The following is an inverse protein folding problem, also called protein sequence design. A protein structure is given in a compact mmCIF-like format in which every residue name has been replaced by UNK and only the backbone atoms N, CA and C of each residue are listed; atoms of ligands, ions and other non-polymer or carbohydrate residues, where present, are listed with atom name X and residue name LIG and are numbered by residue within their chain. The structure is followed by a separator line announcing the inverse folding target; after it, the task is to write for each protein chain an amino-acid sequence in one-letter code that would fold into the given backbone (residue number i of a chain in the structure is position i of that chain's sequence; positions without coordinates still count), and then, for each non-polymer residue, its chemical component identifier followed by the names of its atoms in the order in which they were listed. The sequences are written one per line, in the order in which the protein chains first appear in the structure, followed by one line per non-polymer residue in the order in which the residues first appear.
data_IF_811688789604
#
_entry.id   IF_811688789604
#
_cell.length_a   1.000
_cell.length_b   1.000
_cell.length_c   1.000
_cell.angle_alpha   90.00
_cell.angle_beta   90.00
_cell.angle_gamma   90.00
#
_symmetry.space_group_name_H-M   'P 1'
#
loop_
_entity.id
_entity.type
_entity.pdbx_description
1 polymer ?
#
# COMPACT_ATOMS: atom_id res chain seq x y z
N UNK A 1 34.31 -67.45 -42.10
CA UNK A 1 32.95 -67.69 -42.99
C UNK A 1 32.05 -67.89 -42.35
N UNK A 2 31.21 -67.09 -41.76
CA UNK A 2 29.78 -67.04 -41.41
C UNK A 2 29.21 -65.79 -42.24
N UNK A 3 27.90 -66.49 -43.01
CA UNK A 3 27.34 -65.36 -43.86
C UNK A 3 26.28 -64.52 -42.41
N UNK A 4 26.02 -63.09 -42.45
CA UNK A 4 25.24 -62.54 -41.63
C UNK A 4 24.13 -62.59 -42.80
N UNK A 5 22.96 -63.10 -42.06
CA UNK A 5 21.11 -63.21 -42.76
C UNK A 5 20.46 -61.68 -42.40
N UNK A 6 20.48 -60.66 -43.61
CA UNK A 6 19.89 -60.03 -42.61
C UNK A 6 18.38 -60.24 -42.17
N UNK A 7 17.71 -59.37 -41.23
CA UNK A 7 16.15 -59.32 -41.01
C UNK A 7 15.38 -59.05 -42.41
N UNK A 8 14.29 -59.83 -43.03
CA UNK A 8 13.47 -59.55 -43.41
C UNK A 8 12.52 -58.06 -43.01
N UNK A 9 12.23 -57.18 -44.09
CA UNK A 9 11.96 -55.84 -43.65
C UNK A 9 10.26 -56.40 -44.04
N UNK A 10 9.58 -56.59 -42.81
CA UNK A 10 7.93 -56.94 -42.77
C UNK A 10 7.32 -55.49 -43.07
N UNK A 11 6.67 -54.72 -43.49
CA UNK A 11 5.91 -54.05 -44.40
C UNK A 11 4.76 -54.46 -43.49
N UNK A 12 4.14 -53.70 -42.02
CA UNK A 12 3.30 -53.57 -41.21
C UNK A 12 2.12 -52.19 -42.14
N UNK A 13 1.20 -52.48 -42.91
CA UNK A 13 0.17 -51.31 -43.66
C UNK A 13 -0.60 -51.35 -42.24
N UNK A 14 -0.50 -50.47 -41.46
CA UNK A 14 -1.70 -49.79 -40.70
C UNK A 14 -3.05 -49.19 -41.30
N UNK A 15 -3.77 -49.90 -41.20
CA UNK A 15 -5.09 -48.87 -41.76
C UNK A 15 -5.91 -48.52 -40.45
N UNK A 16 -5.63 -47.00 -40.24
CA UNK A 16 -6.33 -46.08 -39.66
C UNK A 16 -7.41 -45.65 -39.96
N UNK A 17 -8.70 -46.17 -39.40
CA UNK A 17 -10.46 -46.02 -39.73
C UNK A 17 -10.37 -44.99 -38.65
N UNK A 18 -10.60 -43.67 -39.30
CA UNK A 18 -10.69 -43.05 -38.60
C UNK A 18 -12.42 -42.64 -37.62
N UNK A 19 -12.25 -42.74 -36.29
CA UNK A 19 -13.47 -42.43 -35.74
C UNK A 19 -14.81 -42.36 -36.29
N UNK A 20 -15.81 -43.05 -35.87
CA UNK A 20 -17.08 -42.57 -36.66
C UNK A 20 -17.88 -41.45 -36.08
N UNK A 21 -17.94 -40.27 -36.75
CA UNK A 21 -18.30 -38.96 -36.41
C UNK A 21 -19.73 -38.96 -35.64
N UNK A 22 -19.59 -38.48 -34.82
CA UNK A 22 -21.27 -38.09 -34.31
C UNK A 22 -22.31 -37.25 -35.90
N UNK A 23 -23.20 -37.44 -35.19
CA UNK A 23 -24.29 -36.76 -36.59
C UNK A 23 -23.88 -35.45 -36.78
N UNK A 24 -23.67 -34.79 -35.37
CA UNK A 24 -23.40 -33.22 -35.76
C UNK A 24 -22.00 -33.03 -35.96
N UNK A 25 -21.10 -33.93 -35.94
CA UNK A 25 -20.00 -33.64 -36.49
C UNK A 25 -20.07 -33.84 -38.20
N UNK A 26 -20.60 -34.97 -38.50
CA UNK A 26 -21.09 -34.90 -40.11
C UNK A 26 -21.69 -33.94 -40.63
N UNK A 27 -22.77 -32.93 -39.71
CA UNK A 27 -23.53 -31.33 -40.71
C UNK A 27 -22.13 -30.73 -40.32
N UNK A 28 -21.62 -30.23 -39.45
CA UNK A 28 -20.13 -29.57 -39.55
C UNK A 28 -19.36 -29.33 -40.77
N UNK A 29 -18.89 -31.14 -40.61
CA UNK A 29 -17.90 -31.19 -41.60
C UNK A 29 -18.71 -31.06 -42.48
N UNK A 30 -19.35 -31.17 -42.95
CA UNK A 30 -20.60 -31.10 -44.81
C UNK A 30 -20.50 -29.77 -44.90
N UNK A 31 -20.82 -28.66 -44.05
CA UNK A 31 -20.81 -27.17 -43.77
C UNK A 31 -20.10 -26.52 -43.94
N UNK A 32 -19.10 -26.98 -43.47
CA UNK A 32 -17.15 -26.24 -43.84
C UNK A 32 -16.56 -26.95 -45.07
N UNK A 33 -17.11 -27.90 -45.82
CA UNK A 33 -16.73 -27.64 -46.91
C UNK A 33 -17.67 -27.11 -47.97
N UNK A 34 -18.78 -27.03 -47.53
CA UNK A 34 -19.81 -26.10 -48.26
C UNK A 34 -19.12 -24.41 -48.49
N UNK A 35 -18.43 -24.33 -47.59
CA UNK A 35 -17.85 -22.71 -47.14
C UNK A 35 -16.56 -22.44 -48.02
N UNK A 36 -15.73 -23.26 -47.47
CA UNK A 36 -14.54 -24.10 -48.55
C UNK A 36 -14.73 -23.85 -50.25
N UNK A 37 -15.76 -24.50 -50.20
CA UNK A 37 -15.77 -24.81 -52.17
C UNK A 37 -16.93 -22.97 -52.47
N UNK A 38 -17.77 -22.64 -51.84
CA UNK A 38 -17.80 -21.41 -52.02
C UNK A 38 -17.11 -20.03 -51.71
N UNK A 39 -15.86 -20.03 -51.15
CA UNK A 39 -14.65 -19.59 -51.10
C UNK A 39 -13.40 -19.58 -52.11
N UNK A 40 -13.60 -20.80 -52.41
CA UNK A 40 -12.92 -20.92 -54.05
C UNK A 40 -13.57 -20.57 -55.12
N UNK A 41 -14.97 -20.68 -55.02
CA UNK A 41 -15.75 -19.97 -56.70
C UNK A 41 -15.59 -18.62 -56.44
N UNK A 42 -15.67 -17.78 -55.05
CA UNK A 42 -15.72 -15.94 -54.99
C UNK A 42 -14.20 -15.55 -54.57
N UNK A 43 -13.07 -16.32 -55.08
CA UNK A 43 -11.96 -16.40 -54.66
C UNK A 43 -11.38 -14.95 -55.52
N UNK A 44 -12.17 -14.16 -56.36
CA UNK A 44 -12.14 -12.94 -56.71
C UNK A 44 -12.42 -11.77 -56.47
N UNK A 45 -13.33 -12.08 -55.05
CA UNK A 45 -14.21 -11.01 -54.39
C UNK A 45 -13.85 -10.22 -53.19
N UNK A 46 -13.95 -9.16 -53.36
CA UNK A 46 -13.14 -8.56 -51.70
C UNK A 46 -14.13 -9.21 -50.66
N UNK A 47 -15.49 -9.66 -50.63
CA UNK A 47 -16.31 -9.96 -50.12
C UNK A 47 -17.11 -11.47 -50.29
N UNK A 48 -17.08 -12.52 -49.16
CA UNK A 48 -18.01 -13.53 -49.73
C UNK A 48 -19.37 -13.63 -49.45
N UNK A 49 -20.23 -14.00 -49.91
CA UNK A 49 -21.61 -13.99 -50.12
C UNK A 49 -21.85 -15.41 -49.44
N UNK A 50 -22.02 -15.46 -47.93
CA UNK A 50 -22.44 -16.79 -47.77
C UNK A 50 -23.86 -17.22 -47.62
N UNK A 51 -24.37 -19.09 -47.96
CA UNK A 51 -24.68 -19.44 -48.49
C UNK A 51 -26.11 -19.40 -47.65
N UNK A 52 -27.37 -18.64 -48.44
CA UNK A 52 -28.70 -18.79 -47.52
C UNK A 52 -29.39 -19.76 -46.48
N UNK A 53 -29.36 -20.93 -47.54
CA UNK A 53 -29.43 -22.23 -46.97
C UNK A 53 -28.72 -23.27 -47.59
N UNK A 54 -28.60 -24.26 -46.11
CA UNK A 54 -28.06 -26.01 -46.26
C UNK A 54 -28.97 -26.61 -45.83
N UNK A 55 -28.73 -27.87 -46.45
CA UNK A 55 -29.94 -29.35 -46.29
C UNK A 55 -30.93 -28.69 -46.14
N UNK A 56 -31.86 -28.06 -47.22
CA UNK A 56 -33.26 -27.37 -46.84
C UNK A 56 -33.65 -26.51 -45.73
N UNK A 57 -32.69 -25.98 -45.07
CA UNK A 57 -33.05 -25.28 -43.63
C UNK A 57 -32.41 -23.90 -44.21
N UNK A 58 -33.11 -22.54 -44.18
CA UNK A 58 -32.64 -21.29 -44.00
C UNK A 58 -31.38 -21.15 -43.32
N UNK A 59 -30.06 -20.30 -43.22
CA UNK A 59 -29.34 -20.25 -42.31
C UNK A 59 -29.30 -18.46 -41.88
N UNK A 60 -29.36 -18.11 -40.54
CA UNK A 60 -29.37 -17.09 -39.81
C UNK A 60 -28.00 -16.82 -39.47
N UNK A 61 -27.26 -15.63 -39.99
CA UNK A 61 -26.16 -15.41 -39.78
C UNK A 61 -25.85 -14.12 -38.06
N UNK A 62 -25.52 -14.50 -37.30
CA UNK A 62 -25.22 -13.97 -36.33
C UNK A 62 -23.82 -13.30 -35.99
N UNK A 63 -23.17 -12.25 -36.06
CA UNK A 63 -22.18 -11.63 -35.56
C UNK A 63 -22.28 -11.53 -34.47
N UNK A 64 -21.75 -12.45 -33.51
CA UNK A 64 -21.23 -12.15 -31.94
C UNK A 64 -20.23 -11.56 -31.85
N UNK A 65 -20.96 -9.69 -31.36
CA UNK A 65 -19.90 -9.03 -31.06
C UNK A 65 -19.20 -9.25 -29.60
N UNK A 66 -18.12 -10.20 -29.61
CA UNK A 66 -17.42 -10.19 -28.37
C UNK A 66 -17.82 -8.79 -28.02
N UNK A 67 -18.09 -8.55 -26.16
CA UNK A 67 -18.15 -7.68 -25.55
C UNK A 67 -16.86 -7.22 -25.14
N UNK A 68 -15.88 -8.01 -25.69
CA UNK A 68 -14.48 -7.85 -24.79
C UNK A 68 -14.04 -6.62 -24.58
N UNK A 69 -14.41 -5.52 -25.06
CA UNK A 69 -14.28 -4.54 -24.72
C UNK A 69 -14.85 -3.83 -23.42
N UNK A 70 -15.75 -4.13 -22.90
CA UNK A 70 -16.74 -3.71 -22.00
C UNK A 70 -16.02 -4.24 -20.54
N UNK A 71 -15.21 -5.67 -20.91
CA UNK A 71 -14.32 -6.20 -20.02
C UNK A 71 -13.23 -5.66 -19.50
N UNK A 72 -12.66 -5.30 -20.73
CA UNK A 72 -10.99 -4.59 -21.06
C UNK A 72 -11.42 -3.18 -20.14
N UNK A 73 -12.10 -2.31 -20.58
CA UNK A 73 -12.40 -0.81 -20.09
C UNK A 73 -12.49 -1.63 -18.72
N UNK A 74 -13.50 -1.98 -18.18
CA UNK A 74 -14.13 -2.19 -16.57
C UNK A 74 -12.92 -2.68 -16.11
N UNK A 75 -12.03 -3.69 -16.59
CA UNK A 75 -10.65 -4.20 -15.82
C UNK A 75 -9.70 -2.91 -15.52
N UNK A 76 -9.66 -1.91 -16.48
CA UNK A 76 -8.57 -0.50 -16.25
C UNK A 76 -9.13 0.16 -15.87
N UNK A 77 -10.63 0.76 -15.78
CA UNK A 77 -11.14 1.41 -14.96
C UNK A 77 -10.56 1.27 -13.30
N UNK A 78 -11.20 -0.35 -12.80
CA UNK A 78 -10.34 -0.35 -11.41
C UNK A 78 -9.61 -0.23 -11.35
N UNK A 79 -8.35 -0.92 -11.93
CA UNK A 79 -6.88 -0.60 -11.89
C UNK A 79 -6.63 0.56 -11.53
N UNK A 80 -6.88 1.56 -12.41
CA UNK A 80 -7.02 3.02 -11.82
C UNK A 80 -7.73 3.55 -10.66
N UNK A 81 -8.25 3.22 -10.65
CA UNK A 81 -9.26 3.41 -9.48
C UNK A 81 -8.50 2.82 -8.18
N UNK A 82 -7.66 1.47 -8.38
CA UNK A 82 -7.20 1.02 -6.96
C UNK A 82 -6.05 1.83 -6.98
N UNK A 83 -4.86 2.09 -7.95
CA UNK A 83 -4.12 2.95 -7.66
C UNK A 83 -4.30 4.01 -7.19
N UNK A 84 -4.72 5.01 -7.81
CA UNK A 84 -5.01 6.39 -7.43
C UNK A 84 -5.56 6.14 -5.37
N UNK A 85 -6.50 5.12 -5.21
CA UNK A 85 -6.65 4.96 -3.86
C UNK A 85 -5.06 4.69 -3.32
N UNK A 86 -4.31 3.71 -3.64
CA UNK A 86 -3.15 3.03 -2.87
C UNK A 86 -2.01 4.89 -2.90
N UNK A 87 -1.63 5.22 -3.64
CA UNK A 87 -1.24 6.76 -4.00
C UNK A 87 -1.97 7.50 -2.61
N UNK A 88 -3.14 7.77 -2.17
CA UNK A 88 -2.99 8.49 -1.19
C UNK A 88 -3.23 7.79 -0.17
N UNK A 89 -3.34 6.82 0.17
CA UNK A 89 -3.15 5.61 1.64
C UNK A 89 -1.34 5.99 1.60
N UNK A 90 -0.61 6.37 0.71
CA UNK A 90 0.49 6.28 1.04
C UNK A 90 0.77 7.46 1.31
N UNK A 91 0.66 8.32 0.72
CA UNK A 91 0.46 10.01 1.63
C UNK A 91 0.51 10.05 2.85
N UNK A 92 -0.97 9.32 3.30
CA UNK A 92 -1.01 9.67 4.72
C UNK A 92 -0.34 8.69 5.62
N UNK A 93 0.01 7.62 5.16
CA UNK A 93 1.04 6.75 6.02
C UNK A 93 2.23 7.63 6.13
N UNK A 94 2.83 8.38 5.10
CA UNK A 94 3.81 8.51 5.13
C UNK A 94 3.76 9.74 6.54
N UNK A 95 2.28 10.88 6.23
CA UNK A 95 2.33 12.02 7.04
C UNK A 95 2.28 11.20 8.41
N UNK A 96 1.72 10.23 9.06
CA UNK A 96 1.31 9.73 10.27
C UNK A 96 2.82 9.26 10.56
N UNK A 97 3.73 8.35 10.08
CA UNK A 97 4.76 8.18 10.15
C UNK A 97 5.98 8.83 10.68
N UNK A 98 5.66 10.13 10.10
CA UNK A 98 5.93 11.53 10.28
C UNK A 98 5.48 12.30 11.82
N UNK A 99 4.46 12.30 11.87
CA UNK A 99 4.08 12.85 13.11
C UNK A 99 4.34 11.87 14.31
N UNK A 100 3.96 10.04 14.21
CA UNK A 100 4.27 9.68 15.22
C UNK A 100 6.21 9.66 15.99
N UNK A 101 6.64 9.96 14.87
CA UNK A 101 8.71 10.25 14.56
C UNK A 101 8.82 11.41 15.77
N UNK A 102 7.71 12.83 15.39
CA UNK A 102 7.84 13.95 15.96
C UNK A 102 7.28 14.02 17.09
N UNK A 103 6.06 13.14 17.63
CA UNK A 103 5.64 13.11 18.99
C UNK A 103 6.68 12.01 20.27
N UNK A 104 7.43 11.24 19.55
CA UNK A 104 8.57 10.48 19.72
C UNK A 104 9.59 11.06 20.24
N UNK A 105 9.87 12.35 19.54
CA UNK A 105 11.02 13.14 19.45
C UNK A 105 11.13 14.59 20.82
N UNK A 106 9.91 14.86 20.64
CA UNK A 106 8.72 15.98 21.57
C UNK A 106 10.01 15.52 22.65
N UNK A 107 9.44 15.06 24.07
CA UNK A 107 10.66 14.88 25.10
C UNK A 107 11.85 15.07 25.32
N UNK A 108 12.51 14.05 24.17
CA UNK A 108 13.87 14.64 24.65
C UNK A 108 13.86 16.28 24.21
N UNK A 109 13.66 16.55 23.40
CA UNK A 109 13.81 18.46 22.67
C UNK A 109 13.95 19.00 24.11
N UNK A 110 12.24 18.48 24.53
CA UNK A 110 12.26 19.86 26.06
C UNK A 110 13.09 18.88 26.81
N UNK A 111 13.62 17.69 27.77
CA UNK A 111 14.81 17.87 28.06
C UNK A 111 16.06 18.38 27.74
N UNK A 112 16.67 18.43 26.88
CA UNK A 112 17.05 19.34 26.44
C UNK A 112 17.15 21.01 26.39
N UNK A 113 15.80 21.58 26.43
CA UNK A 113 16.10 22.81 26.36
C UNK A 113 15.77 23.09 28.02
N UNK A 114 15.28 21.89 28.78
CA UNK A 114 15.32 22.20 29.95
C UNK A 114 16.74 22.58 30.72
N UNK A 115 18.32 21.06 30.48
CA UNK A 115 18.94 21.50 30.76
C UNK A 115 19.98 22.39 30.19
N UNK A 116 19.41 22.90 28.83
CA UNK A 116 19.90 24.03 28.37
C UNK A 116 19.94 25.37 29.12
N UNK A 117 18.69 25.50 29.46
CA UNK A 117 18.29 26.94 30.31
C UNK A 117 18.47 26.99 31.79
N UNK A 118 18.50 25.69 32.11
CA UNK A 118 19.15 25.57 33.76
C UNK A 118 20.78 25.38 33.48
N UNK A 119 21.34 25.44 32.78
CA UNK A 119 22.70 25.87 32.95
C UNK A 119 22.73 27.17 32.14
N UNK A 120 21.65 28.00 32.35
CA UNK A 120 21.61 29.41 32.04
C UNK A 120 21.95 30.22 31.20
N UNK A 121 21.47 29.11 29.94
CA UNK A 121 21.60 29.53 28.14
C UNK A 121 20.70 30.25 27.97
N UNK A 122 20.40 31.45 27.41
CA UNK A 122 19.46 31.97 26.74
C UNK A 122 18.59 31.15 25.70
N UNK A 123 17.30 31.30 25.27
CA UNK A 123 16.48 30.47 24.39
C UNK A 123 17.58 30.13 22.96
N UNK A 124 17.62 31.09 22.61
CA UNK A 124 18.24 31.06 21.14
C UNK A 124 19.46 29.93 21.16
N UNK A 125 20.16 30.07 21.87
CA UNK A 125 21.57 29.75 22.12
C UNK A 125 21.30 28.45 22.57
N UNK A 126 20.26 27.87 23.61
CA UNK A 126 20.17 26.69 23.71
C UNK A 126 19.37 25.62 22.76
N UNK A 127 18.33 26.32 22.07
CA UNK A 127 17.85 26.41 20.58
C UNK A 127 18.87 25.61 19.43
N UNK A 128 19.97 26.76 18.92
CA UNK A 128 20.74 26.57 18.05
C UNK A 128 21.80 25.22 18.90
N UNK A 129 22.21 25.20 19.70
CA UNK A 129 22.99 24.22 20.43
C UNK A 129 22.63 23.01 19.87
N UNK A 130 21.15 22.61 19.79
CA UNK A 130 20.33 21.58 20.31
C UNK A 130 20.25 21.32 18.92
N UNK A 131 19.75 22.02 17.80
CA UNK A 131 20.00 21.83 16.34
C UNK A 131 20.97 21.91 15.41
N UNK A 132 22.28 22.43 16.13
CA UNK A 132 23.49 22.19 14.95
C UNK A 132 24.05 21.02 15.75
N UNK A 133 23.91 20.79 16.86
CA UNK A 133 24.91 19.36 17.24
C UNK A 133 24.35 17.85 17.27
N UNK A 134 22.69 17.94 16.53
CA UNK A 134 21.71 16.91 15.98
C UNK A 134 22.29 17.22 14.59
N UNK A 135 22.52 18.04 13.75
CA UNK A 135 22.83 18.41 12.66
C UNK A 135 24.43 17.62 12.47
N UNK A 136 25.15 17.49 12.91
CA UNK A 136 26.78 17.50 13.34
C UNK A 136 26.55 15.81 13.28
N UNK A 137 25.54 15.32 14.28
CA UNK A 137 25.44 13.85 14.38
C UNK A 137 25.07 13.09 13.05
N UNK A 138 24.17 13.87 12.48
CA UNK A 138 23.82 13.24 11.33
C UNK A 138 24.29 13.23 9.70
N UNK A 139 25.45 14.38 10.01
CA UNK A 139 26.39 14.46 8.94
C UNK A 139 27.78 13.55 9.30
N UNK A 140 28.06 13.23 10.75
CA UNK A 140 28.75 12.30 10.88
C UNK A 140 28.39 10.75 11.11
N UNK A 141 26.87 10.52 10.32
CA UNK A 141 26.62 9.33 10.54
C UNK A 141 25.86 8.45 11.35
N UNK A 142 26.45 9.44 12.91
CA UNK A 142 25.90 8.55 14.47
C UNK A 142 24.20 8.78 14.34
N UNK A 143 23.56 9.54 14.00
CA UNK A 143 22.14 9.69 13.73
C UNK A 143 21.58 9.67 12.53
N UNK A 144 20.21 9.08 12.79
CA UNK A 144 19.52 9.48 11.34
C UNK A 144 18.79 10.20 11.31
N UNK A 145 18.52 11.17 10.11
CA UNK A 145 17.40 12.20 9.71
C UNK A 145 16.30 12.26 10.30
N UNK A 146 16.18 13.44 11.27
CA UNK A 146 14.60 13.57 11.75
C UNK A 146 14.00 14.62 11.98
N UNK A 147 12.68 14.60 11.52
CA UNK A 147 12.06 15.74 10.88
C UNK A 147 12.07 17.06 11.53
N UNK A 148 12.04 16.95 12.75
CA UNK A 148 11.67 17.61 13.91
C UNK A 148 13.37 18.55 13.81
N UNK A 149 14.36 18.06 14.08
CA UNK A 149 15.29 18.49 14.13
C UNK A 149 15.82 19.60 12.62
N UNK A 150 15.52 19.10 11.68
CA UNK A 150 15.45 19.18 10.52
C UNK A 150 15.11 20.58 10.34
N UNK A 151 13.40 20.88 11.00
CA UNK A 151 12.53 22.01 11.37
C UNK A 151 13.69 22.76 12.23
N UNK A 152 13.97 22.18 13.49
CA UNK A 152 14.48 22.77 14.23
C UNK A 152 16.27 23.93 13.56
N UNK A 153 16.83 23.04 13.01
CA UNK A 153 18.20 23.68 12.02
C UNK A 153 17.47 24.96 11.04
N UNK A 154 16.11 25.02 10.53
CA UNK A 154 15.91 25.76 9.34
C UNK A 154 15.34 26.75 10.00
N UNK A 155 14.46 26.79 11.37
CA UNK A 155 14.37 27.81 12.25
C UNK A 155 15.79 28.71 12.52
N UNK A 156 16.85 27.94 12.94
CA UNK A 156 18.34 28.90 13.48
C UNK A 156 18.33 29.72 12.20
N UNK A 157 18.71 28.61 11.15
CA UNK A 157 18.88 29.54 9.93
C UNK A 157 18.24 30.98 9.76
N UNK A 158 17.14 30.51 9.67
CA UNK A 158 15.78 31.90 9.36
C UNK A 158 16.51 32.94 10.05
N UNK A 159 16.61 32.48 11.50
CA UNK A 159 17.12 33.45 12.72
C UNK A 159 18.50 34.35 12.35
N UNK A 160 18.89 33.53 11.98
CA UNK A 160 20.53 33.93 11.37
C UNK A 160 20.45 34.77 9.93
N UNK A 161 19.55 34.65 9.06
CA UNK A 161 18.83 35.13 7.83
C UNK A 161 18.38 36.58 8.42
N UNK A 162 18.29 37.01 9.84
CA UNK A 162 17.47 38.69 10.07
C UNK A 162 15.94 38.51 10.05
N UNK A 163 15.93 36.94 9.99
CA UNK A 163 13.86 37.04 10.81
C UNK A 163 14.18 37.05 12.08
N UNK A 164 12.78 37.80 12.67
CA UNK A 164 12.95 37.78 14.31
C UNK A 164 12.61 36.69 14.85
N UNK A 165 13.10 36.36 15.81
CA UNK A 165 13.13 35.17 16.99
C UNK A 165 11.39 34.63 17.40
N UNK A 166 10.78 35.27 17.73
CA UNK A 166 8.97 34.77 18.17
C UNK A 166 8.63 34.61 16.41
N UNK A 167 8.98 35.24 15.43
CA UNK A 167 8.34 34.91 13.91
C UNK A 167 8.31 33.38 13.83
N UNK A 168 10.36 33.36 14.09
CA UNK A 168 10.54 32.38 13.49
C UNK A 168 10.36 30.89 14.51
N UNK A 169 9.95 30.97 15.66
CA UNK A 169 9.19 30.32 16.48
C UNK A 169 7.79 29.43 15.66
N UNK A 170 6.74 30.75 15.84
CA UNK A 170 5.49 30.40 15.44
C UNK A 170 5.58 29.64 14.22
N UNK A 171 6.22 29.97 13.25
CA UNK A 171 6.41 29.31 11.88
C UNK A 171 7.13 27.83 12.43
N UNK A 172 8.06 27.91 13.01
CA UNK A 172 8.41 26.36 13.21
C UNK A 172 7.39 25.55 13.91
N UNK A 173 6.37 25.70 15.14
CA UNK A 173 5.09 25.36 15.48
C UNK A 173 4.20 24.95 14.29
N UNK A 174 3.74 25.60 13.21
CA UNK A 174 3.06 25.85 11.78
C UNK A 174 4.11 24.89 10.90
N UNK A 175 4.77 24.80 10.75
CA UNK A 175 5.27 23.54 9.82
C UNK A 175 5.69 22.03 10.73
N UNK A 176 5.74 21.86 11.91
CA UNK A 176 5.91 20.99 12.67
C UNK A 176 4.45 20.32 12.49
N UNK A 177 3.37 21.15 12.97
CA UNK A 177 1.62 20.86 12.17
C UNK A 177 1.20 20.03 13.55
N UNK A 178 1.92 20.06 14.41
CA UNK A 178 1.74 18.98 15.52
C UNK A 178 1.07 20.16 16.78
N UNK A 179 0.06 19.86 17.65
CA UNK A 179 -0.36 20.70 18.75
C UNK A 179 0.71 20.70 20.03
N UNK A 180 1.89 20.11 20.08
CA UNK A 180 2.73 20.14 21.16
C UNK A 180 3.79 20.77 20.72
N UNK A 181 4.02 21.00 19.55
CA UNK A 181 4.85 22.32 18.96
C UNK A 181 4.44 23.36 18.76
N UNK A 182 3.44 23.71 18.54
CA UNK A 182 2.42 24.66 18.22
C UNK A 182 2.24 25.16 20.00
N UNK A 183 2.34 24.67 20.76
CA UNK A 183 2.20 25.15 22.45
C UNK A 183 3.74 24.87 22.45
N UNK A 184 4.73 24.60 22.48
CA UNK A 184 6.14 24.91 22.71
C UNK A 184 6.52 26.32 22.17
N UNK A 185 6.13 26.42 20.78
CA UNK A 185 6.35 27.65 20.25
C UNK A 185 6.20 28.98 21.02
N UNK A 186 4.73 28.61 21.02
CA UNK A 186 3.88 29.88 21.74
C UNK A 186 4.45 30.11 23.14
N UNK A 187 4.88 29.04 23.80
CA UNK A 187 6.14 29.68 24.86
C UNK A 187 6.96 29.75 24.94
N UNK A 188 7.84 29.65 23.82
CA UNK A 188 9.13 30.26 23.94
C UNK A 188 8.99 32.07 23.20
N UNK A 189 7.81 31.91 22.11
CA UNK A 189 7.67 33.33 22.16
C UNK A 189 7.10 34.60 22.98
N UNK A 190 6.59 33.67 23.89
CA UNK A 190 5.61 34.62 25.05
C UNK A 190 6.77 34.67 26.25
N UNK A 191 7.41 33.51 26.92
CA UNK A 191 8.91 33.80 27.81
C UNK A 191 10.21 34.64 26.73
N UNK A 192 10.49 34.63 26.11
CA UNK A 192 11.51 35.39 25.20
C UNK A 192 11.43 37.16 25.83
N UNK A 193 10.37 37.42 25.82
CA UNK A 193 10.10 39.02 26.87
C UNK A 193 9.87 38.51 28.32
N UNK A 194 9.80 37.75 28.87
CA UNK A 194 9.97 37.72 30.31
C UNK A 194 10.63 37.10 31.08
N UNK A 195 11.96 36.51 30.37
CA UNK A 195 13.00 35.85 30.95
C UNK A 195 12.79 34.52 30.80
N UNK A 196 14.13 33.67 31.36
CA UNK A 196 14.30 31.82 31.19
C UNK A 196 13.48 30.99 32.86
N UNK A 197 13.10 31.84 33.62
CA UNK A 197 13.05 31.53 35.16
C UNK A 197 11.52 30.33 35.03
N UNK A 198 10.72 31.22 34.59
CA UNK A 198 9.48 30.64 34.67
C UNK A 198 9.12 29.33 32.89
N UNK A 199 9.55 30.02 32.14
CA UNK A 199 9.95 28.86 31.36
C UNK A 199 10.41 27.41 31.37
N UNK A 200 11.59 27.52 32.17
CA UNK A 200 12.11 26.56 32.56
C UNK A 200 10.87 25.30 33.52
N UNK A 201 9.81 26.22 34.42
CA UNK A 201 9.23 25.13 35.43
C UNK A 201 7.65 24.62 34.58
N UNK A 202 7.45 25.61 33.48
CA UNK A 202 6.26 25.21 32.53
C UNK A 202 6.81 24.15 31.63
N UNK A 203 8.30 24.28 31.38
CA UNK A 203 8.72 23.22 30.22
C UNK A 203 9.04 21.79 30.99
N UNK A 204 9.25 21.83 32.22
CA UNK A 204 9.01 20.72 33.30
C UNK A 204 7.47 20.14 33.22
N UNK A 205 6.36 20.60 32.91
CA UNK A 205 5.35 20.34 33.45
C UNK A 205 4.74 19.61 31.80
N UNK A 206 5.44 20.61 30.70
CA UNK A 206 4.52 19.84 28.98
C UNK A 206 5.82 18.74 29.19
N UNK A 207 6.70 18.54 30.02
CA UNK A 207 7.59 17.10 29.82
C UNK A 207 7.42 16.18 30.25
N UNK A 208 6.50 16.04 31.52
CA UNK A 208 5.72 15.39 31.95
C UNK A 208 4.64 14.89 31.90
N UNK A 209 3.63 16.13 31.19
CA UNK A 209 2.50 15.18 30.42
C UNK A 209 3.05 14.45 28.81
N UNK A 210 4.04 14.96 28.33
CA UNK A 210 4.20 14.16 27.11
C UNK A 210 5.01 13.07 27.28
N UNK A 211 5.66 12.75 28.15
CA UNK A 211 5.94 10.91 29.19
C UNK A 211 4.94 10.29 29.56
N UNK A 212 3.78 10.95 29.68
CA UNK A 212 2.63 10.32 30.16
C UNK A 212 2.11 9.91 28.99
N UNK A 213 1.19 10.44 28.05
CA UNK A 213 1.01 10.64 26.62
C UNK A 213 1.60 9.56 26.11
N UNK A 214 3.30 9.19 26.20
CA UNK A 214 3.92 8.21 25.37
C UNK A 214 3.79 6.92 25.79
N UNK A 215 3.29 6.77 27.69
CA UNK A 215 2.95 5.81 28.25
C UNK A 215 1.76 5.19 27.63
N UNK A 216 0.55 5.89 27.83
CA UNK A 216 -0.66 6.08 27.31
C UNK A 216 -0.78 5.46 25.55
N UNK A 217 0.23 5.95 24.81
CA UNK A 217 0.35 5.45 23.21
C UNK A 217 1.03 3.64 23.70
N UNK A 218 1.92 3.67 24.13
CA UNK A 218 2.77 2.26 24.15
C UNK A 218 1.81 1.30 24.84
N UNK A 219 1.18 1.64 25.94
CA UNK A 219 -0.45 0.50 26.37
C UNK A 219 -1.38 0.88 25.63
N UNK A 220 -1.65 1.46 24.93
CA UNK A 220 -2.75 1.53 23.55
C UNK A 220 -2.15 0.19 22.58
N UNK A 221 -1.41 0.13 22.45
CA UNK A 221 -0.62 -0.45 21.35
C UNK A 221 -0.43 -2.01 21.52
N UNK A 222 -0.52 -2.36 22.79
CA UNK A 222 0.05 -3.43 23.57
C UNK A 222 -1.54 -3.93 23.83
N UNK A 223 -2.78 -2.85 23.85
CA UNK A 223 -3.81 -3.12 23.96
C UNK A 223 -4.72 -3.88 22.83
N UNK A 224 -4.21 -3.45 21.69
CA UNK A 224 -4.56 -3.53 20.19
C UNK A 224 -4.03 -4.28 19.91
N UNK A 225 -2.12 -5.30 20.04
CA UNK A 225 -2.05 -6.11 19.77
C UNK A 225 -2.85 -7.46 20.61
N UNK A 226 -3.01 -7.25 22.08
CA UNK A 226 -3.62 -8.27 23.37
C UNK A 226 -5.02 -8.89 21.83
N UNK A 227 -5.69 -7.79 22.04
CA UNK A 227 -7.26 -8.08 20.98
C UNK A 227 -6.91 -8.65 19.80
N UNK A 228 -6.40 -8.38 19.05
CA UNK A 228 -5.71 -8.85 17.72
C UNK A 228 -5.69 -10.75 17.86
N UNK A 229 -4.97 -10.89 19.21
CA UNK A 229 -4.78 -12.38 19.44
C UNK A 229 -5.97 -13.14 19.98
N UNK A 230 -7.09 -12.69 20.35
CA UNK A 230 -8.65 -13.00 20.38
C UNK A 230 -8.78 -13.53 19.62
N UNK A 231 -8.90 -12.43 18.36
CA UNK A 231 -9.52 -13.18 17.03
C UNK A 231 -9.18 -14.76 16.49
N UNK A 232 -8.10 -14.76 16.12
CA UNK A 232 -7.63 -16.48 16.29
C UNK A 232 -8.14 -17.62 16.99
N UNK A 233 -7.96 -17.41 18.29
CA UNK A 233 -8.80 -17.57 19.50
C UNK A 233 -10.20 -18.36 19.30
N UNK A 234 -11.08 -17.29 18.78
CA UNK A 234 -12.22 -17.38 18.87
C UNK A 234 -12.58 -18.16 17.49
N UNK A 235 -12.00 -17.66 16.77
CA UNK A 235 -11.89 -18.97 15.34
C UNK A 235 -11.75 -20.08 16.14
N UNK A 236 -10.80 -20.43 16.82
CA UNK A 236 -10.57 -21.92 16.67
C UNK A 236 -11.90 -22.39 18.42
N UNK A 237 -12.04 -21.69 18.73
CA UNK A 237 -13.19 -21.81 20.03
C UNK A 237 -14.47 -22.38 19.03
N UNK A 238 -15.02 -21.07 18.03
CA UNK A 238 -16.16 -21.43 16.73
C UNK A 238 -15.85 -22.83 16.31
N UNK A 239 -14.73 -23.39 15.75
CA UNK A 239 -14.67 -24.71 15.29
C UNK A 239 -14.90 -25.64 16.24
N UNK A 240 -14.31 -26.12 17.15
CA UNK A 240 -14.45 -26.71 18.12
C UNK A 240 -16.24 -26.48 18.52
N UNK A 241 -16.63 -25.61 19.06
CA UNK A 241 -18.24 -25.31 19.11
C UNK A 241 -19.07 -26.11 18.19
N UNK A 242 -18.48 -26.08 17.05
CA UNK A 242 -19.27 -26.95 15.77
C UNK A 242 -19.07 -28.13 15.45
N UNK A 243 -17.91 -28.55 16.07
CA UNK A 243 -16.83 -29.77 16.13
C UNK A 243 -18.35 -30.63 17.15
N UNK A 244 -18.52 -30.53 18.02
CA UNK A 244 -19.06 -30.93 19.24
C UNK A 244 -20.65 -30.32 19.23
N UNK A 245 -21.35 -29.57 18.81
CA UNK A 245 -22.79 -29.42 18.25
C UNK A 245 -23.31 -30.26 17.25
N UNK A 246 -22.44 -30.41 16.25
CA UNK A 246 -22.75 -30.79 14.51
C UNK A 246 -23.70 -32.86 15.53
N UNK A 247 -22.49 -33.03 15.96
CA UNK A 247 -22.76 -34.72 16.36
C UNK A 247 -24.17 -34.83 17.41
N UNK A 248 -24.04 -33.91 18.33
CA UNK A 248 -25.10 -33.87 19.13
C UNK A 248 -26.40 -33.18 18.72
N UNK A 249 -26.48 -32.47 17.69
CA UNK A 249 -27.67 -32.43 16.76
C UNK A 249 -28.39 -33.70 15.84
N UNK A 250 -27.43 -34.47 15.58
CA UNK A 250 -27.72 -35.92 14.76
C UNK A 250 -28.11 -36.62 15.85
N UNK A 251 -27.97 -36.64 16.82
CA UNK A 251 -28.02 -37.88 17.84
C UNK A 251 -29.97 -37.46 18.39
N UNK A 252 -30.41 -35.69 18.39
CA UNK A 252 -31.39 -35.79 18.69
C UNK A 252 -32.41 -35.36 17.85
N UNK A 253 -32.54 -35.64 16.46
CA UNK A 253 -32.91 -35.70 15.59
C UNK A 253 -33.15 -37.47 14.75
#
# INVERSE_FOLDING_TARGET
MTEGRWPEEYAVSIEVKPPLLTEQEQVRKAFLNLLYDEDERQNTQETMKLPDSFQGRSLSYSSRKESSFFSMTGLGAAAACMFSLKEKRDIKKKEEVRKQQMTLDYPEILSRLIIFLGAGMSIRTAWDKIAFEYQDMVASGRRTPRHVYREMYETSCQIRSGVSEGKAFVEFGGRCGLQSYIKLSGLLEQNRKNGSKNLRDTLKLEMAEAFEQRKHQARRLGEEAGTRLLLPLFMLLSVVMIMIAVPALMEFG
#
